data_IF_607925387697
#
_entry.id   IF_607925387697
#
_cell.length_a   1.000
_cell.length_b   1.000
_cell.length_c   1.000
_cell.angle_alpha   90.00
_cell.angle_beta   90.00
_cell.angle_gamma   90.00
#
_symmetry.space_group_name_H-M   'P 1'
#
loop_
_entity.id
_entity.type
_entity.pdbx_description
1 polymer ?
#
# COMPACT_ATOMS: atom_id res chain seq x y z
N UNK A 1 9.49 -19.69 3.97
CA UNK A 1 10.72 -20.20 3.00
C UNK A 1 12.41 -19.69 3.45
N UNK A 2 13.17 -19.94 2.93
CA UNK A 2 14.56 -19.82 3.91
C UNK A 2 15.37 -19.12 2.17
N UNK A 3 16.30 -17.76 3.24
CA UNK A 3 16.49 -17.06 1.95
C UNK A 3 18.18 -17.60 2.06
N UNK A 4 19.27 -17.79 0.68
CA UNK A 4 20.25 -17.90 0.61
C UNK A 4 21.01 -16.47 0.29
N UNK A 5 21.74 -15.80 1.36
CA UNK A 5 22.68 -14.41 1.23
C UNK A 5 23.89 -14.66 0.01
N UNK A 6 23.81 -13.58 -0.73
CA UNK A 6 24.27 -13.47 -1.95
C UNK A 6 26.04 -13.85 -1.46
N UNK A 7 26.53 -13.96 -0.08
CA UNK A 7 27.94 -14.51 0.10
C UNK A 7 27.99 -16.21 0.33
N UNK A 8 27.02 -16.64 0.14
CA UNK A 8 26.71 -17.74 0.57
C UNK A 8 27.38 -18.49 -1.02
N UNK A 9 28.85 -19.43 -1.18
CA UNK A 9 29.03 -20.47 -1.86
C UNK A 9 28.21 -21.55 -2.33
N UNK A 10 28.07 -21.70 -3.89
CA UNK A 10 27.32 -23.46 -4.10
C UNK A 10 28.55 -24.84 -3.94
N UNK A 11 29.12 -24.59 -2.64
CA UNK A 11 29.58 -25.94 -2.25
C UNK A 11 28.84 -27.27 -2.25
N UNK A 12 29.17 -28.54 -2.96
CA UNK A 12 28.99 -29.37 -2.25
C UNK A 12 28.07 -29.51 -0.70
N UNK A 13 28.79 -28.99 0.12
CA UNK A 13 28.27 -29.22 1.64
C UNK A 13 27.05 -28.14 1.61
N UNK A 14 27.07 -26.81 1.04
CA UNK A 14 26.01 -26.08 1.14
C UNK A 14 24.55 -26.36 0.14
N UNK A 15 25.06 -26.92 -0.84
CA UNK A 15 23.71 -27.48 -1.57
C UNK A 15 23.43 -28.80 -1.01
N UNK A 16 23.81 -29.99 -0.60
CA UNK A 16 23.34 -30.70 0.25
C UNK A 16 22.44 -30.31 1.59
N UNK A 17 22.93 -29.27 2.27
CA UNK A 17 22.27 -28.59 2.87
C UNK A 17 20.86 -27.82 2.39
N UNK A 18 20.92 -27.65 1.32
CA UNK A 18 19.84 -26.85 0.70
C UNK A 18 18.46 -27.70 0.18
N UNK A 19 19.50 -29.16 -0.30
CA UNK A 19 18.21 -30.11 -0.83
C UNK A 19 17.73 -30.83 0.55
N UNK A 20 18.16 -31.15 1.56
CA UNK A 20 17.51 -31.48 2.82
C UNK A 20 16.85 -30.45 3.51
N UNK A 21 16.89 -29.24 3.24
CA UNK A 21 15.70 -27.96 3.93
C UNK A 21 14.75 -28.02 2.48
N UNK A 22 15.05 -28.48 1.30
CA UNK A 22 13.94 -28.73 0.55
C UNK A 22 13.27 -30.24 0.65
N UNK A 23 13.49 -31.35 0.85
CA UNK A 23 12.77 -32.54 1.24
C UNK A 23 12.06 -32.13 2.89
N UNK A 24 12.55 -31.23 3.51
CA UNK A 24 11.58 -30.97 4.57
C UNK A 24 10.51 -29.98 4.52
N UNK A 25 10.49 -29.55 3.18
CA UNK A 25 9.46 -28.77 2.78
C UNK A 25 9.59 -27.41 2.92
N UNK A 26 10.72 -26.81 2.87
CA UNK A 26 10.91 -25.47 3.13
C UNK A 26 11.54 -25.05 1.35
N UNK A 27 10.74 -23.92 1.14
CA UNK A 27 11.48 -23.04 -0.30
C UNK A 27 12.29 -22.42 -0.05
N UNK A 28 12.93 -22.14 -1.31
CA UNK A 28 14.24 -21.75 -0.92
C UNK A 28 14.55 -20.28 -2.31
N UNK A 29 14.87 -19.00 -1.39
CA UNK A 29 14.98 -17.88 -1.69
C UNK A 29 16.45 -17.79 -2.20
N UNK A 30 17.06 -17.18 -3.60
CA UNK A 30 18.05 -16.75 -3.82
C UNK A 30 17.93 -14.93 -3.48
N UNK A 31 18.64 -14.35 -2.43
CA UNK A 31 18.75 -12.94 -1.87
C UNK A 31 19.37 -12.45 -2.48
N UNK A 32 19.41 -11.32 -3.03
CA UNK A 32 20.13 -9.85 -3.76
C UNK A 32 20.91 -10.34 -5.28
N UNK A 33 20.08 -11.01 -5.66
CA UNK A 33 20.33 -11.79 -6.90
C UNK A 33 20.75 -10.29 -7.80
N UNK A 34 21.94 -10.17 -8.53
CA UNK A 34 22.36 -9.11 -9.69
C UNK A 34 22.94 -9.92 -10.67
N UNK A 35 22.77 -11.05 -10.97
CA UNK A 35 23.15 -11.65 -12.44
C UNK A 35 24.53 -12.39 -12.14
N UNK A 36 25.23 -12.56 -10.41
CA UNK A 36 26.55 -13.19 -10.91
C UNK A 36 26.70 -14.20 -11.51
N UNK A 37 27.27 -14.66 -11.99
CA UNK A 37 27.75 -16.70 -11.70
C UNK A 37 27.57 -16.94 -10.75
N UNK A 38 28.08 -16.77 -10.06
CA UNK A 38 28.09 -17.41 -8.50
C UNK A 38 27.13 -17.43 -8.04
N UNK A 39 26.02 -16.55 -7.70
CA UNK A 39 24.82 -16.85 -7.47
C UNK A 39 23.72 -17.92 -8.29
N UNK A 40 24.19 -17.47 -9.72
CA UNK A 40 23.09 -18.42 -10.99
C UNK A 40 23.41 -19.86 -10.60
N UNK A 41 24.48 -20.64 -9.71
CA UNK A 41 25.15 -21.51 -9.48
C UNK A 41 24.11 -22.24 -8.27
N UNK A 42 23.59 -21.53 -7.93
CA UNK A 42 21.83 -21.74 -7.10
C UNK A 42 20.85 -21.74 -7.26
N UNK A 43 20.15 -21.20 -8.63
CA UNK A 43 18.96 -20.94 -9.13
C UNK A 43 18.44 -22.65 -9.59
N UNK A 44 18.74 -23.79 -9.51
CA UNK A 44 18.68 -24.65 -10.23
C UNK A 44 18.31 -25.61 -9.00
N UNK A 45 18.64 -24.86 -7.65
CA UNK A 45 18.10 -25.11 -6.26
C UNK A 45 16.82 -24.27 -5.30
N UNK A 46 16.35 -23.21 -6.06
CA UNK A 46 15.58 -21.89 -5.24
C UNK A 46 14.50 -22.37 -6.17
N UNK A 47 13.50 -22.01 -5.57
CA UNK A 47 11.94 -21.82 -5.53
C UNK A 47 11.75 -20.26 -5.86
N UNK A 48 12.10 -19.26 -5.44
CA UNK A 48 12.55 -17.84 -5.49
C UNK A 48 13.61 -17.13 -5.90
N UNK A 49 13.71 -16.40 -6.49
CA UNK A 49 14.86 -15.29 -6.96
C UNK A 49 14.42 -13.67 -6.42
N UNK A 50 15.16 -13.14 -5.69
CA UNK A 50 14.82 -11.87 -5.16
C UNK A 50 16.22 -10.95 -6.02
N UNK A 51 15.44 -10.36 -6.25
CA UNK A 51 16.25 -9.02 -7.11
C UNK A 51 15.92 -7.42 -6.68
N UNK A 52 17.31 -6.79 -6.01
CA UNK A 52 17.16 -5.41 -5.68
C UNK A 52 17.30 -4.82 -6.94
N UNK A 53 16.38 -3.95 -6.81
CA UNK A 53 16.45 -2.89 -8.41
C UNK A 53 17.28 -2.23 -8.17
N UNK A 54 17.87 -1.23 -6.96
CA UNK A 54 18.72 -0.38 -6.49
C UNK A 54 20.37 -1.09 -6.79
N UNK A 55 20.58 -2.56 -6.04
CA UNK A 55 21.87 -3.15 -6.60
C UNK A 55 22.03 -3.32 -7.98
N UNK A 56 21.01 -3.83 -8.69
CA UNK A 56 21.49 -4.11 -10.62
C UNK A 56 21.65 -2.55 -11.22
N UNK A 57 21.19 -1.74 -10.56
CA UNK A 57 21.38 -0.53 -11.22
C UNK A 57 20.58 0.32 -11.97
N UNK A 58 19.96 -0.86 -12.73
CA UNK A 58 18.81 -0.41 -13.87
C UNK A 58 17.54 -1.03 -13.86
N UNK A 59 16.15 -0.22 -14.51
CA UNK A 59 15.33 -1.21 -14.73
C UNK A 59 15.53 -2.26 -15.59
N UNK A 60 15.96 -1.71 -16.47
CA UNK A 60 16.91 -2.57 -18.28
C UNK A 60 17.53 -3.79 -17.53
N UNK A 61 18.92 -3.03 -16.82
CA UNK A 61 19.48 -4.16 -16.22
C UNK A 61 18.56 -5.47 -15.58
N UNK A 62 18.12 -5.10 -14.91
CA UNK A 62 16.67 -6.27 -14.13
C UNK A 62 15.74 -6.47 -14.89
N UNK A 63 15.32 -6.42 -16.21
CA UNK A 63 15.13 -7.05 -16.78
C UNK A 63 15.88 -8.11 -18.10
N UNK A 64 16.67 -7.71 -17.86
CA UNK A 64 17.99 -8.19 -18.97
C UNK A 64 18.55 -9.93 -18.13
N UNK A 65 18.41 -9.30 -16.83
CA UNK A 65 18.88 -10.54 -15.36
C UNK A 65 17.57 -11.42 -15.26
N UNK A 66 16.18 -11.15 -15.21
CA UNK A 66 15.32 -11.91 -15.32
C UNK A 66 15.11 -12.75 -16.46
N UNK A 67 15.58 -12.11 -17.81
CA UNK A 67 15.19 -12.78 -19.44
C UNK A 67 16.49 -13.93 -19.71
N UNK A 68 17.50 -13.29 -18.67
CA UNK A 68 19.18 -14.19 -18.94
C UNK A 68 18.96 -15.71 -18.51
N UNK A 69 18.32 -15.45 -17.21
CA UNK A 69 18.15 -16.47 -15.83
C UNK A 69 17.04 -17.12 -15.76
N UNK A 70 16.21 -16.56 -16.42
CA UNK A 70 14.39 -17.28 -16.66
C UNK A 70 14.49 -19.10 -16.66
N UNK A 71 13.76 -19.51 -16.04
CA UNK A 71 13.38 -21.18 -15.69
C UNK A 71 12.00 -20.90 -15.67
N UNK A 72 11.72 -21.96 -15.84
CA UNK A 72 10.20 -22.46 -15.66
C UNK A 72 9.88 -22.88 -14.18
N UNK A 73 8.82 -22.51 -13.13
CA UNK A 73 8.88 -22.88 -12.14
C UNK A 73 9.74 -21.82 -11.47
N UNK A 74 10.27 -21.24 -11.35
CA UNK A 74 10.62 -20.14 -11.02
C UNK A 74 10.44 -18.93 -10.59
N UNK A 75 10.34 -18.32 -9.29
CA UNK A 75 9.27 -17.19 -8.87
C UNK A 75 9.99 -15.78 -9.10
N UNK A 76 9.83 -14.84 -9.69
CA UNK A 76 10.85 -13.29 -9.78
C UNK A 76 10.28 -12.81 -9.00
N UNK A 77 10.92 -12.12 -7.88
CA UNK A 77 10.64 -10.99 -6.81
C UNK A 77 11.32 -9.77 -7.37
N UNK A 78 10.52 -9.13 -7.28
CA UNK A 78 11.46 -7.27 -7.29
C UNK A 78 11.24 -6.96 -5.95
N UNK A 79 12.66 -6.66 -5.46
CA UNK A 79 12.47 -5.92 -4.28
C UNK A 79 13.09 -4.47 -4.28
N UNK A 80 13.10 -3.64 -3.16
CA UNK A 80 12.59 -1.98 -2.91
C UNK A 80 11.99 -1.50 -3.89
N UNK A 81 11.08 -2.07 -4.49
CA UNK A 81 10.31 -0.65 -5.46
C UNK A 81 9.46 0.25 -4.98
N UNK A 82 9.99 1.11 -5.37
CA UNK A 82 9.81 2.47 -4.68
C UNK A 82 8.47 3.25 -5.60
N UNK A 83 8.40 3.08 -6.98
CA UNK A 83 7.76 3.78 -7.43
C UNK A 83 6.74 3.52 -8.44
N UNK A 84 5.68 3.54 -9.01
CA UNK A 84 4.40 3.20 -9.81
C UNK A 84 5.24 2.39 -11.34
N UNK A 85 6.45 3.53 -11.89
CA UNK A 85 7.30 3.41 -12.60
C UNK A 85 8.20 1.85 -12.56
N UNK A 86 8.53 1.80 -11.53
CA UNK A 86 9.47 0.70 -11.27
C UNK A 86 8.69 -0.70 -11.03
N UNK A 87 7.16 -0.38 -10.36
CA UNK A 87 6.01 -1.63 -10.47
C UNK A 87 5.85 -2.20 -11.78
N UNK A 88 5.32 -1.25 -12.93
CA UNK A 88 4.70 -1.30 -13.97
C UNK A 88 5.90 -2.23 -15.16
N UNK A 89 7.11 -1.93 -14.69
CA UNK A 89 7.90 -2.04 -15.79
C UNK A 89 8.90 -3.66 -15.38
N UNK A 90 8.70 -4.11 -14.47
CA UNK A 90 9.26 -5.12 -13.66
C UNK A 90 8.12 -6.22 -13.69
N UNK A 91 6.95 -5.73 -13.98
CA UNK A 91 6.03 -6.62 -14.08
C UNK A 91 5.56 -6.52 -15.51
N UNK A 92 5.96 -5.75 -16.61
CA UNK A 92 6.05 -6.03 -17.87
C UNK A 92 6.92 -6.87 -18.15
N UNK A 93 8.52 -6.99 -17.29
CA UNK A 93 9.51 -8.05 -17.57
C UNK A 93 9.26 -9.23 -16.85
N UNK A 94 8.04 -9.16 -16.25
CA UNK A 94 7.29 -10.80 -15.90
C UNK A 94 8.24 -11.47 -14.66
N UNK A 95 8.36 -10.30 -13.99
CA UNK A 95 8.18 -10.36 -12.02
C UNK A 95 7.05 -11.07 -11.88
N UNK A 96 6.82 -11.82 -11.02
CA UNK A 96 5.71 -12.19 -10.40
C UNK A 96 5.49 -11.70 -8.84
N UNK A 97 6.02 -11.27 -8.47
CA UNK A 97 5.93 -10.49 -6.88
C UNK A 97 7.21 -9.49 -7.04
N UNK A 98 6.32 -8.37 -5.82
CA UNK A 98 7.02 -7.28 -5.66
C UNK A 98 7.00 -6.72 -4.56
N UNK A 99 7.81 -6.42 -3.91
CA UNK A 99 8.25 -5.87 -2.03
C UNK A 99 8.71 -4.46 -2.07
N UNK A 100 8.53 -3.18 -1.75
CA UNK A 100 9.18 -1.94 -1.78
C UNK A 100 8.26 -1.16 -0.78
N UNK A 101 8.84 -0.08 -0.48
CA UNK A 101 8.45 1.32 -0.09
C UNK A 101 6.68 1.85 -0.86
N UNK A 102 6.96 1.19 -2.04
CA UNK A 102 5.66 1.58 -3.01
C UNK A 102 4.69 1.66 -1.98
N UNK A 103 4.67 0.26 -1.80
CA UNK A 103 3.50 -0.27 -1.55
C UNK A 103 2.92 -0.46 0.03
N UNK A 104 3.64 1.03 0.88
CA UNK A 104 3.61 1.35 2.32
C UNK A 104 3.34 2.71 1.99
N UNK A 105 3.54 3.11 0.95
CA UNK A 105 3.26 4.44 0.72
C UNK A 105 2.11 4.86 0.87
N UNK A 106 1.15 5.96 1.44
CA UNK A 106 -0.38 5.65 1.43
C UNK A 106 -1.00 6.24 0.30
N UNK A 107 -1.39 5.70 -0.96
CA UNK A 107 -1.45 6.09 -2.23
C UNK A 107 -2.39 7.26 -1.84
N UNK A 108 -1.79 9.00 -2.20
CA UNK A 108 -2.75 9.57 -2.15
C UNK A 108 -3.21 9.50 -3.61
N UNK A 109 -4.04 8.60 -3.72
CA UNK A 109 -5.21 9.04 -4.93
C UNK A 109 -5.66 9.60 -5.10
N UNK A 110 -4.58 10.52 -6.27
CA UNK A 110 -5.37 11.46 -6.67
C UNK A 110 -6.71 11.09 -7.77
N UNK A 111 -7.46 10.64 -6.68
CA UNK A 111 -9.01 10.57 -7.68
C UNK A 111 -9.24 11.71 -7.87
N UNK A 112 -9.62 11.92 -8.77
CA UNK A 112 -10.90 12.81 -9.14
C UNK A 112 -11.64 12.73 -8.03
N UNK A 113 -11.32 14.31 -7.66
CA UNK A 113 -12.56 14.88 -6.89
C UNK A 113 -13.56 14.40 -7.37
N UNK A 114 -14.43 13.34 -6.96
CA UNK A 114 -15.86 13.33 -6.88
C UNK A 114 -16.47 14.73 -6.45
N UNK A 115 -17.31 16.05 -7.02
CA UNK A 115 -17.42 17.14 -6.34
C UNK A 115 -17.74 16.90 -5.11
N UNK A 116 -18.11 17.39 -4.10
CA UNK A 116 -18.62 17.07 -2.90
C UNK A 116 -19.99 17.17 -3.37
N UNK A 117 -20.76 16.25 -3.37
CA UNK A 117 -22.59 16.32 -3.81
C UNK A 117 -22.74 17.69 -3.89
N UNK A 118 -22.78 18.62 -4.19
CA UNK A 118 -23.29 19.87 -3.62
C UNK A 118 -24.74 19.53 -2.85
N UNK A 119 -25.47 18.71 -3.61
CA UNK A 119 -26.56 18.22 -2.84
C UNK A 119 -26.66 17.53 -1.21
N UNK A 120 -25.56 16.51 -1.01
CA UNK A 120 -25.33 16.72 0.18
C UNK A 120 -25.05 17.30 1.32
N UNK A 121 -24.23 18.52 0.84
CA UNK A 121 -23.49 19.40 1.80
C UNK A 121 -24.97 20.11 1.58
N UNK A 122 -25.63 20.74 0.94
CA UNK A 122 -26.89 21.38 1.24
C UNK A 122 -28.14 20.85 1.70
N UNK A 123 -27.74 19.21 1.62
CA UNK A 123 -29.17 18.31 2.66
C UNK A 123 -28.04 18.75 3.99
N UNK A 124 -27.19 18.60 4.39
CA UNK A 124 -26.27 18.86 5.88
C UNK A 124 -26.57 19.94 6.08
N UNK A 125 -26.68 21.17 5.32
CA UNK A 125 -27.12 22.49 6.01
C UNK A 125 -28.48 22.91 6.29
N UNK A 126 -29.28 21.89 5.71
CA UNK A 126 -30.73 22.36 5.62
C UNK A 126 -30.98 20.98 7.38
N UNK A 127 -30.69 20.29 7.76
CA UNK A 127 -30.24 19.39 9.07
C UNK A 127 -29.75 20.05 10.27
N UNK A 128 -28.76 21.07 9.84
CA UNK A 128 -28.14 21.83 10.78
C UNK A 128 -28.97 22.72 10.83
N UNK A 129 -29.43 23.60 10.00
CA UNK A 129 -31.00 25.07 10.25
C UNK A 129 -31.71 24.36 10.82
N UNK A 130 -31.92 23.73 11.42
CA UNK A 130 -33.18 23.34 11.91
C UNK A 130 -33.37 23.53 13.14
N UNK A 131 -34.28 23.88 14.00
CA UNK A 131 -34.42 24.49 15.60
C UNK A 131 -34.45 23.23 16.28
N UNK A 132 -34.62 22.50 16.28
CA UNK A 132 -34.32 20.90 17.11
C UNK A 132 -33.13 20.10 16.28
N UNK A 133 -31.83 20.58 15.87
CA UNK A 133 -31.35 19.57 15.03
C UNK A 133 -30.60 18.45 16.11
N UNK A 134 -30.98 17.31 15.68
CA UNK A 134 -30.46 15.94 15.85
C UNK A 134 -29.38 15.31 15.25
N UNK A 135 -28.65 15.22 16.56
CA UNK A 135 -27.12 14.35 16.31
C UNK A 135 -27.41 13.43 15.03
N UNK A 136 -28.63 12.13 15.40
CA UNK A 136 -28.50 11.33 14.50
C UNK A 136 -29.38 11.99 13.37
N UNK A 137 -29.84 12.63 12.93
CA UNK A 137 -30.22 13.20 11.80
C UNK A 137 -29.16 13.77 10.77
N UNK A 138 -28.06 14.33 11.49
CA UNK A 138 -26.83 15.01 10.99
C UNK A 138 -25.77 13.58 10.44
N UNK A 139 -25.79 13.02 11.73
CA UNK A 139 -24.90 11.58 10.87
C UNK A 139 -25.43 10.71 9.98
N UNK A 140 -26.58 10.64 10.13
CA UNK A 140 -27.55 9.58 8.58
C UNK A 140 -27.11 10.62 7.76
N UNK A 141 -27.49 12.14 7.48
CA UNK A 141 -27.15 12.77 6.16
C UNK A 141 -25.36 12.38 5.80
N UNK A 142 -24.79 12.60 6.99
CA UNK A 142 -23.05 12.32 6.28
C UNK A 142 -23.03 11.22 6.36
N UNK A 143 -23.86 10.15 6.51
CA UNK A 143 -23.62 8.73 6.15
C UNK A 143 -23.73 8.24 4.86
N UNK A 144 -24.79 9.07 4.05
CA UNK A 144 -25.18 8.54 2.66
C UNK A 144 -23.72 9.41 1.67
N UNK A 145 -23.08 9.89 2.14
CA UNK A 145 -21.84 10.64 1.51
C UNK A 145 -20.38 10.10 1.75
N UNK A 146 -19.80 9.38 1.44
CA UNK A 146 -18.94 8.83 1.80
C UNK A 146 -17.47 9.64 1.97
N UNK A 147 -17.73 11.12 1.20
CA UNK A 147 -16.57 12.06 1.24
C UNK A 147 -16.62 12.45 2.24
N UNK A 148 -18.14 13.01 2.56
CA UNK A 148 -18.73 13.71 3.99
C UNK A 148 -17.99 12.95 5.09
N UNK A 149 -18.17 11.99 5.12
CA UNK A 149 -18.16 10.60 6.20
C UNK A 149 -16.70 10.74 6.29
N UNK A 150 -15.68 10.32 5.41
CA UNK A 150 -14.17 10.88 5.71
C UNK A 150 -13.98 11.85 5.94
N UNK A 151 -14.40 13.19 6.02
CA UNK A 151 -13.76 14.54 5.81
C UNK A 151 -14.28 15.04 7.87
N UNK A 152 -15.86 14.39 7.94
CA UNK A 152 -15.62 14.36 9.22
C UNK A 152 -15.04 13.37 10.12
N UNK A 153 -14.66 12.44 10.20
CA UNK A 153 -13.79 11.63 10.66
C UNK A 153 -12.41 12.37 10.47
N UNK A 154 -11.80 12.81 9.69
CA UNK A 154 -10.23 13.23 9.07
C UNK A 154 -10.71 14.85 10.34
N UNK A 155 -11.59 15.21 9.71
CA UNK A 155 -11.61 16.87 11.27
C UNK A 155 -12.00 16.08 12.40
N UNK A 156 -12.54 15.10 13.08
CA UNK A 156 -12.49 14.93 14.49
C UNK A 156 -11.47 14.42 14.67
N UNK A 157 -10.48 13.68 14.10
CA UNK A 157 -9.23 13.22 14.60
C UNK A 157 -7.69 14.58 14.06
N UNK A 158 -7.73 15.62 13.94
CA UNK A 158 -7.18 16.23 13.90
C UNK A 158 -6.46 16.82 15.41
N UNK A 159 -5.23 16.75 15.23
CA UNK A 159 -4.85 16.94 16.80
C UNK A 159 -4.98 18.38 17.64
N UNK A 160 -6.17 18.90 17.00
CA UNK A 160 -6.92 20.24 17.77
C UNK A 160 -8.17 19.57 18.42
N UNK A 161 -8.67 18.67 18.12
CA UNK A 161 -9.70 17.90 18.41
C UNK A 161 -9.88 16.70 19.41
N UNK A 162 -8.63 15.92 19.09
CA UNK A 162 -8.65 14.88 19.75
C UNK A 162 -7.11 14.86 20.05
N UNK A 163 -6.60 14.53 21.23
CA UNK A 163 -5.32 13.84 21.70
C UNK A 163 -5.42 12.61 21.96
N UNK A 164 -6.07 11.74 21.59
CA UNK A 164 -6.48 10.41 22.32
C UNK A 164 -6.27 9.28 21.31
N UNK A 165 -7.57 8.23 21.70
CA UNK A 165 -7.49 7.11 20.60
C UNK A 165 -8.04 7.89 19.25
N UNK A 166 -7.87 7.01 18.21
CA UNK A 166 -8.13 7.39 16.90
C UNK A 166 -9.85 7.14 16.88
N UNK A 167 -10.71 8.30 16.49
CA UNK A 167 -12.18 8.45 16.22
C UNK A 167 -12.59 7.44 14.94
N UNK A 168 -13.50 6.58 15.21
CA UNK A 168 -14.11 5.63 13.85
C UNK A 168 -15.13 5.24 13.75
N UNK A 169 -16.01 5.68 14.57
CA UNK A 169 -17.33 6.06 14.21
C UNK A 169 -17.65 7.95 14.25
N UNK A 170 -18.76 7.93 13.25
CA UNK A 170 -19.30 9.09 12.86
C UNK A 170 -20.06 9.53 13.86
N UNK A 171 -20.97 9.01 14.92
CA UNK A 171 -21.54 9.33 15.92
C UNK A 171 -20.30 9.92 16.89
N UNK A 172 -19.48 9.43 17.43
CA UNK A 172 -18.41 9.88 18.29
C UNK A 172 -17.52 11.14 17.59
N UNK A 173 -17.56 11.28 16.04
CA UNK A 173 -16.87 12.39 15.56
C UNK A 173 -17.46 13.83 15.88
N UNK A 174 -19.04 13.38 15.33
CA UNK A 174 -20.05 14.53 15.76
C UNK A 174 -20.23 14.93 16.89
N UNK A 175 -19.93 14.10 17.95
CA UNK A 175 -19.92 14.68 19.12
C UNK A 175 -18.90 15.51 19.84
N UNK A 176 -18.05 14.98 19.10
CA UNK A 176 -16.49 15.50 19.40
C UNK A 176 -16.32 16.60 18.80
N UNK A 177 -16.69 16.91 18.01
CA UNK A 177 -16.99 18.03 16.97
C UNK A 177 -18.04 18.99 17.52
N UNK A 178 -19.01 18.94 17.95
CA UNK A 178 -20.31 19.72 18.12
C UNK A 178 -20.69 20.04 17.09
N UNK A 179 -22.16 20.81 16.90
CA UNK A 179 -23.04 20.98 16.17
C UNK A 179 -22.11 22.43 15.61
N UNK A 180 -21.98 23.21 16.16
CA UNK A 180 -21.41 24.31 15.50
C UNK A 180 -20.20 24.39 14.79
N UNK A 181 -18.93 23.58 14.91
CA UNK A 181 -17.94 23.27 14.20
C UNK A 181 -18.20 22.46 12.48
N UNK A 182 -19.66 21.54 13.18
CA UNK A 182 -19.91 20.89 12.13
C UNK A 182 -20.61 21.76 11.06
N UNK A 183 -21.43 23.09 11.36
CA UNK A 183 -22.11 23.87 10.85
C UNK A 183 -21.56 24.86 10.53
N UNK A 184 -20.21 25.34 10.62
CA UNK A 184 -18.94 25.88 9.91
C UNK A 184 -18.45 25.74 9.31
N UNK A 185 -17.50 24.15 9.25
CA UNK A 185 -17.33 23.24 8.33
C UNK A 185 -18.04 23.28 7.07
N UNK A 186 -19.29 22.71 7.30
CA UNK A 186 -20.68 22.72 5.98
C UNK A 186 -20.78 24.10 5.53
N UNK A 187 -20.61 24.68 5.49
CA UNK A 187 -20.55 26.50 4.93
C UNK A 187 -19.28 26.87 4.37
N UNK A 188 -18.38 26.30 4.76
CA UNK A 188 -17.14 26.44 4.00
C UNK A 188 -17.02 25.31 3.34
N UNK A 189 -18.03 24.09 2.92
CA UNK A 189 -17.75 23.11 2.37
C UNK A 189 -18.68 23.66 1.05
N UNK A 190 -19.72 24.50 1.59
CA UNK A 190 -20.87 25.19 0.60
C UNK A 190 -20.60 26.50 -0.29
N UNK A 191 -19.23 27.41 0.42
CA UNK A 191 -18.55 28.35 -0.32
C UNK A 191 -17.51 27.71 -1.35
N UNK A 192 -16.74 26.72 -1.23
CA UNK A 192 -16.02 26.45 -1.85
C UNK A 192 -16.33 25.66 -3.16
N UNK A 193 -15.79 26.96 -3.86
CA UNK A 193 -15.94 26.30 -5.86
C UNK A 193 -15.00 25.82 -6.12
#
# INVERSE_FOLDING_TARGET
VIELLEHIPATDKNINAVIRLKQQGFRIAVDDFTGDEAQAAWLKYADIVKVDLPAVGSLDAASAVRNEFHREGLIWLAEKVETYEEFEHCRAAGYDLFQGYFFSKPAVLFGRRTPDSHIAVMQLLGALNQEEADFDDIVDTVRRDPQLSYRLLQMANSPQVNQGSSITSLQRAATALGLNRIRNWANLLALGK
#
